data_IF_853627540436
#
_entry.id   IF_853627540436
#
_cell.length_a   1.000
_cell.length_b   1.000
_cell.length_c   1.000
_cell.angle_alpha   90.00
_cell.angle_beta   90.00
_cell.angle_gamma   90.00
#
_symmetry.space_group_name_H-M   'P 1'
#
loop_
_entity.id
_entity.type
_entity.pdbx_description
1 polymer ?
#
# COMPACT_ATOMS: atom_id res chain seq x y z
N UNK A 1 8.17 -14.22 13.98
CA UNK A 1 8.34 -13.60 12.37
C UNK A 1 9.61 -12.56 12.28
N UNK A 2 10.45 -13.07 11.59
CA UNK A 2 11.09 -12.29 11.62
C UNK A 2 10.91 -10.83 10.14
N UNK A 3 11.16 -9.92 10.09
CA UNK A 3 11.09 -8.74 9.38
C UNK A 3 11.80 -9.25 8.10
N UNK A 4 10.98 -8.73 6.66
CA UNK A 4 11.83 -8.95 5.74
C UNK A 4 11.80 -7.56 4.42
N UNK A 5 12.26 -6.86 4.17
CA UNK A 5 12.52 -5.80 3.43
C UNK A 5 12.39 -6.25 1.72
N UNK A 6 11.23 -5.83 0.86
CA UNK A 6 10.84 -5.90 -0.01
C UNK A 6 10.62 -4.38 -0.74
N UNK A 7 11.88 -4.49 -1.83
CA UNK A 7 11.52 -3.13 -2.20
C UNK A 7 11.09 -3.83 -3.79
N UNK A 8 9.69 -2.78 -4.18
CA UNK A 8 8.86 -3.13 -5.71
C UNK A 8 8.95 -1.94 -6.29
N UNK A 9 10.23 -1.76 -7.00
CA UNK A 9 10.34 -0.63 -8.20
C UNK A 9 9.60 -0.75 -9.13
N UNK A 10 8.18 0.13 -9.63
CA UNK A 10 7.88 -0.05 -10.30
C UNK A 10 6.57 2.01 -10.77
N UNK A 11 6.56 2.44 -11.78
CA UNK A 11 6.12 3.40 -11.73
C UNK A 11 5.18 3.06 -13.39
N UNK A 12 5.25 2.14 -13.40
CA UNK A 12 4.18 1.68 -15.12
C UNK A 12 2.77 2.13 -14.91
N UNK A 13 2.16 1.43 -13.24
CA UNK A 13 0.92 2.18 -12.83
C UNK A 13 0.60 3.28 -12.95
N UNK A 14 1.24 4.38 -13.15
CA UNK A 14 1.38 5.77 -13.17
C UNK A 14 1.47 6.65 -14.25
N UNK A 15 0.97 7.39 -14.90
CA UNK A 15 1.76 8.07 -15.91
C UNK A 15 3.02 8.98 -15.97
N UNK A 16 3.77 9.01 -14.20
CA UNK A 16 4.91 10.11 -13.93
C UNK A 16 5.95 9.04 -13.47
N UNK A 17 7.37 9.46 -13.95
CA UNK A 17 8.28 8.52 -13.72
C UNK A 17 8.69 9.20 -12.20
N UNK A 18 9.54 8.19 -11.94
CA UNK A 18 10.36 8.38 -10.76
C UNK A 18 9.47 7.03 -9.35
N UNK A 19 8.56 7.35 -9.26
CA UNK A 19 8.52 6.25 -8.07
C UNK A 19 9.28 5.29 -8.11
N UNK A 20 9.41 4.60 -9.09
CA UNK A 20 10.47 3.21 -9.10
C UNK A 20 11.56 3.26 -8.46
N UNK A 21 11.97 4.71 -8.48
CA UNK A 21 13.47 4.81 -8.05
C UNK A 21 13.70 4.97 -6.33
N UNK A 22 11.85 5.16 -5.86
CA UNK A 22 11.55 5.14 -4.54
C UNK A 22 12.74 4.00 -3.36
N UNK A 23 12.08 2.95 -3.94
CA UNK A 23 12.17 1.71 -3.16
C UNK A 23 14.05 1.58 -2.80
N UNK A 24 14.80 1.80 -4.05
CA UNK A 24 16.06 1.68 -4.01
C UNK A 24 16.99 3.00 -3.06
N UNK A 25 16.12 3.96 -3.37
CA UNK A 25 16.66 5.22 -2.01
C UNK A 25 16.59 5.10 -0.92
N UNK A 26 15.00 4.56 -0.38
CA UNK A 26 14.58 4.35 1.09
C UNK A 26 15.41 2.83 1.72
N UNK A 27 15.74 2.39 0.29
CA UNK A 27 16.53 0.96 0.94
C UNK A 27 18.24 1.25 1.45
N UNK A 28 18.83 1.95 0.87
CA UNK A 28 19.73 2.45 1.06
C UNK A 28 20.36 3.20 2.14
N UNK A 29 19.23 4.21 2.54
CA UNK A 29 19.12 4.76 4.10
C UNK A 29 18.39 3.95 5.15
N UNK A 30 17.74 3.42 4.95
CA UNK A 30 17.44 2.29 6.10
C UNK A 30 18.06 1.04 6.43
N UNK A 31 19.68 0.76 5.43
CA UNK A 31 20.59 0.09 5.70
C UNK A 31 21.09 0.51 6.59
N UNK A 32 20.87 1.65 7.57
CA UNK A 32 21.79 2.64 8.47
C UNK A 32 21.67 1.62 9.66
N UNK A 33 20.39 1.16 9.90
CA UNK A 33 19.84 1.04 10.87
C UNK A 33 19.13 -0.35 11.19
N UNK A 34 18.92 -0.94 9.86
CA UNK A 34 18.16 -2.63 9.62
C UNK A 34 19.07 -3.41 9.07
N UNK A 35 19.17 -4.58 9.61
CA UNK A 35 20.16 -5.54 9.81
C UNK A 35 19.74 -6.82 9.12
N UNK A 36 18.37 -6.41 8.59
CA UNK A 36 17.50 -7.77 8.24
C UNK A 36 17.56 -7.75 6.49
N UNK A 37 16.75 -9.13 6.01
CA UNK A 37 17.30 -9.55 4.48
C UNK A 37 16.44 -8.30 3.90
N UNK A 38 16.97 -7.63 2.91
CA UNK A 38 16.12 -6.57 2.04
C UNK A 38 16.45 -7.37 0.34
N UNK A 39 15.54 -7.62 0.05
CA UNK A 39 15.47 -7.71 -1.60
C UNK A 39 14.77 -6.62 -2.55
N UNK A 40 15.55 -6.59 -3.81
CA UNK A 40 15.30 -5.30 -4.39
C UNK A 40 14.66 -6.29 -5.60
N UNK A 41 13.46 -5.76 -6.22
CA UNK A 41 12.49 -6.41 -7.72
C UNK A 41 12.33 -5.08 -8.51
N UNK A 42 12.75 -4.41 -9.25
CA UNK A 42 13.01 -3.09 -10.43
C UNK A 42 12.00 -3.85 -11.66
N UNK A 43 11.56 -2.46 -12.08
CA UNK A 43 10.95 -3.17 -13.58
C UNK A 43 12.00 -2.87 -14.18
N UNK A 44 12.03 -3.23 -15.80
CA UNK A 44 13.05 -3.24 -16.82
C UNK A 44 13.38 -2.16 -17.18
N UNK A 45 14.15 -1.66 -17.16
CA UNK A 45 14.98 -0.01 -17.96
C UNK A 45 14.72 0.24 -18.77
N UNK A 46 14.83 -0.83 -19.89
CA UNK A 46 14.17 -0.30 -21.40
C UNK A 46 12.49 -0.32 -22.05
N UNK A 47 11.56 0.00 -20.41
CA UNK A 47 10.17 -0.32 -20.80
C UNK A 47 9.67 1.16 -21.35
N UNK A 48 9.31 1.43 -22.37
CA UNK A 48 8.36 2.77 -22.78
C UNK A 48 7.55 2.81 -22.11
N UNK A 49 6.99 3.28 -21.49
CA UNK A 49 5.60 3.11 -20.87
C UNK A 49 4.44 4.17 -21.87
N UNK A 50 3.62 3.72 -21.96
CA UNK A 50 2.35 4.41 -22.78
C UNK A 50 2.10 5.50 -21.98
N UNK A 51 2.11 6.64 -23.07
CA UNK A 51 1.72 8.22 -22.47
C UNK A 51 0.41 8.07 -23.81
N UNK A 52 -0.30 6.94 -24.04
CA UNK A 52 -1.68 7.38 -24.90
C UNK A 52 -2.69 7.52 -23.73
N UNK A 53 -3.23 9.15 -23.15
CA UNK A 53 -4.38 9.25 -22.74
C UNK A 53 -5.76 8.72 -22.99
N UNK A 54 -6.02 8.34 -24.39
CA UNK A 54 -7.13 7.50 -24.95
C UNK A 54 -7.18 5.88 -24.47
N UNK A 55 -5.59 5.37 -24.39
CA UNK A 55 -5.53 4.32 -23.48
C UNK A 55 -5.63 4.18 -21.80
N UNK A 56 -7.07 3.04 -22.48
CA UNK A 56 -7.41 2.58 -20.51
C UNK A 56 -6.58 1.49 -20.10
N UNK A 57 -6.05 1.36 -20.44
CA UNK A 57 -5.17 -0.43 -20.15
C UNK A 57 -3.57 -0.14 -20.47
N UNK A 58 -3.43 1.12 -20.01
CA UNK A 58 -1.95 1.94 -20.22
C UNK A 58 -1.02 0.92 -19.36
N UNK A 59 0.43 0.09 -20.10
CA UNK A 59 1.21 -1.10 -19.55
C UNK A 59 0.81 -1.79 -18.49
N UNK A 60 -0.55 -2.50 -18.73
CA UNK A 60 -1.43 -3.92 -18.43
C UNK A 60 -0.43 -4.68 -18.32
N UNK A 61 0.74 -5.08 -19.20
CA UNK A 61 0.70 -6.71 -19.41
C UNK A 61 2.45 -6.33 -18.55
N UNK A 62 2.96 -4.94 -18.44
CA UNK A 62 4.35 -5.11 -18.11
C UNK A 62 4.36 -4.68 -16.54
N UNK A 63 2.83 -4.06 -16.42
CA UNK A 63 2.53 -3.98 -14.94
C UNK A 63 2.19 -5.59 -14.21
N UNK A 64 1.37 -6.49 -14.95
CA UNK A 64 1.15 -7.67 -14.71
C UNK A 64 2.53 -8.35 -14.57
N UNK A 65 3.72 -8.05 -15.07
CA UNK A 65 4.73 -9.01 -15.35
C UNK A 65 5.95 -8.62 -13.97
N UNK A 66 5.82 -7.29 -14.07
CA UNK A 66 6.59 -6.97 -12.22
C UNK A 66 5.40 -7.51 -11.15
N UNK A 67 4.42 -7.41 -11.43
CA UNK A 67 3.65 -7.73 -10.39
C UNK A 67 3.76 -9.20 -9.68
N UNK A 68 3.62 -9.95 -10.87
CA UNK A 68 4.44 -11.64 -10.71
C UNK A 68 5.43 -12.05 -10.08
N UNK A 69 5.92 -11.45 -10.21
CA UNK A 69 7.81 -11.08 -9.90
C UNK A 69 7.51 -10.72 -8.29
N UNK A 70 7.07 -9.97 -7.92
CA UNK A 70 6.52 -9.17 -6.56
C UNK A 70 6.07 -10.29 -5.60
N UNK A 71 4.63 -10.68 -6.45
CA UNK A 71 3.55 -11.67 -5.58
C UNK A 71 4.44 -13.16 -5.18
N UNK A 72 5.41 -13.91 -6.12
CA UNK A 72 5.84 -14.74 -5.99
C UNK A 72 6.80 -14.74 -4.83
N UNK A 73 7.65 -13.45 -4.78
CA UNK A 73 8.67 -13.38 -3.89
C UNK A 73 7.94 -13.07 -2.23
N UNK A 74 6.75 -11.79 -1.98
CA UNK A 74 6.23 -12.35 -0.74
C UNK A 74 5.41 -13.32 -0.60
N UNK A 75 4.80 -14.24 -1.52
CA UNK A 75 4.43 -15.58 -0.91
C UNK A 75 5.41 -16.50 -0.47
N UNK A 76 6.69 -16.53 -1.13
CA UNK A 76 7.75 -17.36 -0.68
C UNK A 76 8.40 -16.84 0.42
N UNK A 77 8.23 -15.24 0.52
CA UNK A 77 8.92 -15.03 2.23
C UNK A 77 7.69 -15.26 3.67
N UNK A 78 6.77 -14.90 2.84
CA UNK A 78 5.56 -15.11 4.03
C UNK A 78 5.55 -16.94 4.37
N UNK A 79 6.01 -18.05 3.80
CA UNK A 79 6.11 -19.38 3.81
C UNK A 79 7.18 -19.28 4.80
N UNK A 80 8.33 -18.93 4.42
CA UNK A 80 9.69 -19.18 5.34
C UNK A 80 9.64 -18.45 6.69
N UNK A 81 7.82 -18.14 6.74
CA UNK A 81 7.65 -16.84 8.15
C UNK A 81 8.36 -16.02 8.28
N UNK A 82 8.57 -15.21 6.87
CA UNK A 82 9.02 -13.48 7.25
C UNK A 82 7.59 -13.13 7.34
N UNK A 83 7.82 -11.76 8.08
CA UNK A 83 6.89 -10.24 7.72
C UNK A 83 7.02 -9.46 7.01
N UNK A 84 6.32 -9.41 5.62
CA UNK A 84 6.81 -8.53 4.77
C UNK A 84 6.49 -7.46 4.78
N UNK A 85 7.78 -6.39 4.55
CA UNK A 85 7.36 -4.98 4.46
C UNK A 85 7.32 -4.31 2.89
N UNK A 86 6.92 -4.14 2.48
CA UNK A 86 7.07 -3.86 0.84
C UNK A 86 7.14 -2.24 0.96
N UNK A 87 8.25 -1.59 -0.08
CA UNK A 87 8.99 -0.65 -0.35
C UNK A 87 7.98 -0.62 -1.45
N UNK A 88 7.32 0.58 -2.01
CA UNK A 88 6.50 0.27 -3.33
C UNK A 88 7.24 1.61 -4.12
N UNK A 89 6.84 1.02 -5.39
CA UNK A 89 6.78 2.28 -6.77
C UNK A 89 5.43 3.23 -6.58
N UNK A 90 4.43 3.10 -7.58
CA UNK A 90 3.39 3.42 -7.41
C UNK A 90 2.50 2.38 -6.87
N UNK A 91 1.28 2.51 -6.67
CA UNK A 91 0.25 1.73 -5.79
C UNK A 91 -0.37 0.93 -6.45
N UNK A 92 0.47 0.47 -7.71
CA UNK A 92 -0.32 -0.54 -8.50
C UNK A 92 0.64 -2.48 -7.64
N UNK A 93 1.68 -1.63 -7.23
CA UNK A 93 2.19 -3.24 -6.27
C UNK A 93 1.84 -3.07 -5.25
N UNK A 94 0.69 -2.62 -4.59
CA UNK A 94 -0.23 -3.20 -3.27
C UNK A 94 -0.84 -4.17 -3.91
N UNK A 95 -1.48 -4.55 -5.28
CA UNK A 95 -1.76 -5.21 -5.83
C UNK A 95 -1.51 -6.86 -5.19
N UNK A 96 -0.01 -7.15 -5.83
CA UNK A 96 0.75 -8.13 -5.69
C UNK A 96 1.28 -8.15 -3.78
N UNK A 97 1.06 -7.27 -2.96
CA UNK A 97 1.58 -7.06 -1.43
C UNK A 97 0.55 -7.97 -1.02
N UNK A 98 -0.93 -7.58 -0.78
CA UNK A 98 -2.01 -7.77 -0.39
C UNK A 98 -2.67 -9.40 -0.68
N UNK A 99 -2.73 -9.44 -1.91
CA UNK A 99 -2.81 -10.79 -2.78
C UNK A 99 -2.28 -11.59 -2.06
N UNK A 100 -1.00 -11.58 -1.94
CA UNK A 100 -0.03 -12.85 -1.40
C UNK A 100 0.19 -13.31 -0.14
N UNK A 101 -0.42 -12.12 0.60
CA UNK A 101 -0.86 -11.94 1.85
C UNK A 101 -2.22 -13.00 1.98
N UNK A 102 -3.16 -12.27 1.09
CA UNK A 102 -4.45 -13.06 0.86
C UNK A 102 -4.10 -14.83 0.69
N UNK A 103 -3.04 -14.98 0.10
CA UNK A 103 -2.96 -16.83 -0.52
C UNK A 103 -2.76 -16.93 0.69
N UNK A 104 -1.74 -16.75 1.18
CA UNK A 104 -0.88 -17.45 2.32
C UNK A 104 -1.96 -17.51 3.91
N UNK A 105 -2.82 -16.78 3.93
CA UNK A 105 -3.47 -16.75 5.11
C UNK A 105 -5.07 -17.14 4.72
N UNK A 106 -5.45 -17.02 3.40
CA UNK A 106 -6.74 -17.11 3.15
C UNK A 106 -7.82 -16.46 3.36
N UNK A 107 -8.38 -15.90 4.49
CA UNK A 107 -8.93 -14.97 5.13
C UNK A 107 -8.39 -13.65 5.75
N UNK A 108 -7.99 -12.55 4.82
CA UNK A 108 -7.15 -11.48 5.47
C UNK A 108 -8.14 -9.98 5.15
N UNK A 109 -8.43 -9.17 6.03
CA UNK A 109 -8.79 -7.55 6.28
C UNK A 109 -7.26 -6.82 5.46
N UNK A 110 -8.08 -5.61 5.12
CA UNK A 110 -7.13 -4.58 4.65
C UNK A 110 -7.35 -3.46 5.00
N UNK A 111 -6.66 -2.29 5.20
CA UNK A 111 -6.54 -0.94 5.34
C UNK A 111 -5.83 -0.39 4.34
N UNK A 112 -6.21 0.77 3.65
CA UNK A 112 -5.52 1.42 2.96
C UNK A 112 -5.98 2.82 3.62
N UNK A 113 -4.56 3.72 3.72
CA UNK A 113 -4.15 4.98 4.11
C UNK A 113 -3.88 5.86 2.75
N UNK A 114 -5.26 6.48 1.97
CA UNK A 114 -4.91 7.19 1.33
C UNK A 114 -5.52 8.16 0.67
N UNK A 115 -5.59 9.31 -0.06
CA UNK A 115 -6.23 10.27 -0.50
C UNK A 115 -7.18 9.68 -1.57
N UNK A 116 -7.47 8.22 -2.04
CA UNK A 116 -7.64 8.06 -2.93
C UNK A 116 -8.10 6.56 -2.61
N UNK A 117 -9.25 6.37 -2.91
CA UNK A 117 -10.29 4.69 -3.53
C UNK A 117 -9.50 3.89 -4.28
N UNK A 118 -8.86 4.32 -5.21
CA UNK A 118 -8.14 3.36 -6.24
C UNK A 118 -9.16 1.89 -6.49
N UNK A 119 -10.63 2.69 -6.92
CA UNK A 119 -11.29 1.24 -7.09
C UNK A 119 -12.05 1.48 -8.20
N UNK A 120 -11.46 2.90 -9.46
CA UNK A 120 -11.39 2.70 -10.87
C UNK A 120 -11.47 1.01 -11.20
N UNK A 121 -11.99 1.02 -12.58
CA UNK A 121 -11.72 -0.07 -13.46
C UNK A 121 -11.55 0.44 -14.83
N UNK A 122 -11.12 -1.01 -15.66
CA UNK A 122 -10.48 -0.32 -17.02
C UNK A 122 -12.08 0.51 -17.51
N UNK A 123 -13.17 0.83 -17.21
CA UNK A 123 -14.09 0.88 -17.64
C UNK A 123 -14.62 2.73 -16.80
N UNK A 124 -14.21 2.26 -15.93
CA UNK A 124 -14.54 4.03 -15.13
C UNK A 124 -12.95 4.94 -14.65
N UNK A 125 -12.25 3.89 -15.48
CA UNK A 125 -10.89 4.99 -15.46
C UNK A 125 -10.70 6.12 -16.43
N UNK A 126 -10.23 7.55 -15.74
CA UNK A 126 -10.11 8.59 -16.61
C UNK A 126 -8.31 8.83 -17.69
N UNK A 127 -7.93 8.06 -16.48
CA UNK A 127 -7.21 8.69 -17.08
C UNK A 127 -6.27 7.14 -17.55
N UNK A 128 -6.56 5.45 -17.44
CA UNK A 128 -5.92 4.68 -17.66
C UNK A 128 -4.65 4.17 -16.81
N UNK A 129 -4.79 4.53 -15.68
CA UNK A 129 -3.50 4.61 -14.71
C UNK A 129 -3.93 3.45 -13.67
N UNK A 130 -3.44 2.41 -13.44
CA UNK A 130 -3.53 1.15 -13.03
C UNK A 130 -3.36 1.70 -11.65
N UNK A 131 -2.42 2.25 -11.15
CA UNK A 131 -2.81 2.51 -9.45
C UNK A 131 -3.54 2.78 -8.87
N UNK A 132 -5.11 3.77 -9.90
CA UNK A 132 -6.13 4.05 -9.42
C UNK A 132 -7.21 3.28 -9.15
N UNK A 133 -6.73 2.13 -9.79
CA UNK A 133 -7.58 0.43 -9.63
C UNK A 133 -7.14 -0.55 -8.83
N UNK A 134 -6.05 -0.37 -7.97
CA UNK A 134 -5.08 -1.58 -7.70
C UNK A 134 -6.51 -2.20 -6.21
N UNK A 135 -7.23 -1.44 -5.72
CA UNK A 135 -8.09 -1.52 -4.84
C UNK A 135 -9.55 -2.31 -4.94
N UNK A 136 -9.69 -2.12 -6.51
CA UNK A 136 -10.95 -2.85 -7.10
C UNK A 136 -10.11 -4.09 -7.59
N UNK A 137 -9.27 -4.37 -7.91
CA UNK A 137 -8.37 -5.30 -8.11
C UNK A 137 -8.19 -6.66 -7.57
N UNK A 138 -7.69 -5.88 -6.28
CA UNK A 138 -7.04 -6.64 -4.76
C UNK A 138 -8.98 -7.41 -4.21
N UNK A 139 -9.98 -6.65 -3.99
CA UNK A 139 -11.38 -7.02 -3.87
C UNK A 139 -11.80 -7.79 -4.97
N UNK A 140 -11.43 -7.82 -6.27
CA UNK A 140 -11.78 -9.02 -7.27
C UNK A 140 -13.17 -8.06 -8.06
N UNK A 141 -13.30 -6.74 -7.65
CA UNK A 141 -14.87 -5.61 -8.27
C UNK A 141 -14.79 -6.37 -9.74
N UNK A 142 -15.82 -6.51 -9.95
CA UNK A 142 -16.19 -6.48 -11.68
C UNK A 142 -15.09 -7.69 -12.43
N UNK A 143 -14.80 -8.70 -11.33
CA UNK A 143 -13.10 -9.71 -12.36
C UNK A 143 -12.51 -9.00 -12.78
N UNK A 144 -11.87 -7.60 -11.99
CA UNK A 144 -10.85 -7.37 -12.60
C UNK A 144 -9.36 -8.32 -12.64
N UNK A 145 -8.80 -7.72 -14.21
CA UNK A 145 -8.06 -8.64 -14.94
C UNK A 145 -6.65 -8.72 -13.91
N UNK A 146 -6.70 -7.58 -13.68
CA UNK A 146 -5.32 -6.87 -12.67
C UNK A 146 -4.69 -8.15 -11.92
N UNK A 147 -4.93 -9.53 -12.02
CA UNK A 147 -4.79 -10.21 -10.95
C UNK A 147 -4.46 -11.59 -11.11
N UNK A 148 -3.99 -11.66 -12.39
CA UNK A 148 -3.91 -13.11 -13.16
C UNK A 148 -3.08 -14.14 -12.24
N UNK A 149 -2.17 -13.58 -11.98
CA UNK A 149 -1.02 -14.11 -11.15
C UNK A 149 -1.67 -15.14 -9.99
N UNK A 150 -2.78 -14.36 -9.72
CA UNK A 150 -3.69 -14.77 -7.90
C UNK A 150 -4.32 -15.95 -8.41
N UNK A 151 -4.41 -17.00 -7.88
CA UNK A 151 -4.85 -18.45 -7.84
C UNK A 151 -5.90 -18.33 -6.52
N UNK A 152 -5.55 -17.33 -5.65
CA UNK A 152 -6.22 -17.33 -3.80
C UNK A 152 -7.57 -16.54 -4.00
N UNK A 153 -7.69 -16.78 -2.35
CA UNK A 153 -9.59 -15.52 -2.34
C UNK A 153 -8.82 -13.90 -2.58
N UNK A 154 -9.85 -13.44 -3.15
CA UNK A 154 -9.28 -11.90 -2.77
C UNK A 154 -10.21 -11.28 -1.61
N UNK A 155 -9.69 -10.14 -1.14
CA UNK A 155 -10.02 -9.97 0.18
C UNK A 155 -11.30 -9.13 -0.02
N UNK A 156 -12.36 -9.46 0.96
CA UNK A 156 -13.53 -8.91 0.58
C UNK A 156 -13.11 -7.49 1.38
N UNK A 157 -14.41 -7.14 0.00
CA UNK A 157 -14.80 -5.49 0.19
C UNK A 157 -15.28 -4.79 1.47
N UNK A 158 -15.97 -5.81 2.05
CA UNK A 158 -16.48 -5.43 3.39
C UNK A 158 -15.71 -5.67 4.58
N UNK A 159 -14.59 -5.90 4.08
CA UNK A 159 -13.15 -6.09 5.27
C UNK A 159 -11.97 -5.37 4.60
N UNK A 160 -12.63 -4.98 3.68
CA UNK A 160 -11.33 -2.91 3.28
C UNK A 160 -12.01 -1.82 3.77
N UNK A 161 -11.09 -0.96 4.07
CA UNK A 161 -11.47 0.25 4.63
C UNK A 161 -10.08 1.00 4.19
N UNK A 162 -11.26 1.58 3.79
CA UNK A 162 -10.02 3.22 3.36
C UNK A 162 -10.06 4.14 4.26
N UNK A 163 -8.76 4.66 4.37
CA UNK A 163 -8.79 6.21 5.33
C UNK A 163 -8.05 7.03 4.67
N UNK A 164 -9.11 8.40 5.07
CA UNK A 164 -8.32 9.81 4.70
C UNK A 164 -8.73 10.02 3.06
N UNK A 165 -9.35 9.37 2.45
CA UNK A 165 -10.20 9.98 1.11
C UNK A 165 -10.14 11.00 1.38
N UNK A 166 -10.20 11.47 0.31
CA UNK A 166 -10.78 13.02 -0.42
C UNK A 166 -10.59 13.32 -1.51
N UNK A 167 -9.97 12.42 -2.43
CA UNK A 167 -10.50 12.53 -4.06
C UNK A 167 -11.27 11.26 -5.05
N UNK A 168 -12.04 11.10 -4.79
CA UNK A 168 -12.52 10.17 -5.96
C UNK A 168 -13.55 10.67 -6.93
N UNK A 169 -12.96 10.22 -8.17
CA UNK A 169 -13.71 10.22 -9.41
C UNK A 169 -15.34 10.08 -9.32
N UNK A 170 -15.92 10.39 -10.28
CA UNK A 170 -17.02 10.58 -10.54
C UNK A 170 -17.70 9.29 -10.81
N UNK A 171 -16.82 8.99 -12.12
CA UNK A 171 -17.73 7.06 -12.47
C UNK A 171 -16.92 6.01 -11.17
N UNK A 172 -16.21 6.45 -10.38
CA UNK A 172 -15.24 5.48 -9.35
C UNK A 172 -16.30 5.88 -7.88
N UNK A 173 -17.09 6.61 -7.82
CA UNK A 173 -17.96 6.82 -6.96
C UNK A 173 -19.64 5.50 -6.77
N UNK A 174 -19.95 5.36 -8.00
CA UNK A 174 -20.59 4.34 -8.31
C UNK A 174 -19.83 2.72 -7.97
N UNK A 175 -18.37 2.52 -8.48
CA UNK A 175 -18.28 1.37 -7.98
C UNK A 175 -17.84 1.20 -6.32
N UNK A 176 -17.43 2.07 -5.48
CA UNK A 176 -17.22 2.36 -4.09
C UNK A 176 -18.47 2.28 -3.46
N UNK A 177 -19.82 2.91 -3.93
CA UNK A 177 -21.42 2.85 -3.26
C UNK A 177 -22.11 1.47 -3.42
N UNK A 178 -21.48 0.78 -4.35
CA UNK A 178 -22.06 -0.67 -4.70
C UNK A 178 -20.95 -1.90 -4.41
N UNK A 179 -19.91 -1.91 -3.83
CA UNK A 179 -18.88 -2.76 -3.59
C UNK A 179 -19.29 -3.31 -2.21
N UNK A 180 -19.44 -2.45 -1.27
CA UNK A 180 -19.54 -3.03 0.28
C UNK A 180 -18.40 -2.30 0.57
N UNK A 181 -17.33 -1.63 -0.19
CA UNK A 181 -16.33 -0.49 0.35
C UNK A 181 -16.40 -0.01 1.63
N UNK A 182 -15.70 0.16 2.67
CA UNK A 182 -15.83 0.74 3.93
C UNK A 182 -15.27 2.34 3.51
N UNK A 183 -15.05 3.25 3.56
CA UNK A 183 -14.42 4.60 3.48
C UNK A 183 -14.84 5.70 4.76
N UNK A 184 -13.73 5.88 5.33
CA UNK A 184 -13.67 7.37 6.22
C UNK A 184 -13.29 8.58 5.29
N UNK A 185 -13.35 9.18 4.98
CA UNK A 185 -13.28 10.29 4.20
C UNK A 185 -12.39 11.21 5.14
N UNK A 186 -11.00 12.28 4.97
CA UNK A 186 -10.77 13.32 5.90
C UNK A 186 -11.51 14.18 6.15
N UNK A 187 -13.11 14.36 5.44
CA UNK A 187 -14.58 14.99 6.95
C UNK A 187 -14.59 14.07 7.96
N UNK A 188 -14.91 12.66 7.71
CA UNK A 188 -15.08 11.77 8.64
C UNK A 188 -14.26 11.76 9.92
N UNK A 189 -12.84 12.11 9.38
CA UNK A 189 -11.51 12.30 10.52
C UNK A 189 -11.32 13.20 11.26
N UNK A 190 -12.33 14.51 11.07
CA UNK A 190 -12.14 15.66 11.35
C UNK A 190 -13.86 15.70 12.08
N UNK A 191 -14.74 15.07 11.58
CA UNK A 191 -15.72 14.68 12.52
C UNK A 191 -15.85 13.63 14.46
N UNK A 192 -14.80 12.65 13.35
CA UNK A 192 -14.73 11.54 14.65
C UNK A 192 -14.11 11.49 15.22
N UNK A 193 -12.73 12.46 15.10
CA UNK A 193 -11.46 12.07 15.55
C UNK A 193 -10.30 11.03 14.77
N UNK A 194 -9.05 11.06 14.56
CA UNK A 194 -8.25 10.13 14.04
C UNK A 194 -8.37 8.76 15.16
N UNK A 195 -8.11 8.81 16.29
CA UNK A 195 -7.73 7.41 16.77
C UNK A 195 -9.18 6.78 16.74
N UNK A 196 -10.22 7.31 16.92
CA UNK A 196 -11.62 6.77 16.79
C UNK A 196 -11.61 6.03 15.18
N UNK A 197 -11.54 6.79 14.24
CA UNK A 197 -11.55 5.93 12.75
C UNK A 197 -10.40 5.23 12.85
N UNK A 198 -9.16 5.20 12.94
CA UNK A 198 -8.46 4.10 12.85
C UNK A 198 -9.19 2.76 13.61
N UNK A 199 -9.50 2.93 14.77
CA UNK A 199 -9.50 1.58 15.57
C UNK A 199 -11.20 1.37 15.15
N UNK A 200 -12.47 2.07 14.63
CA UNK A 200 -13.35 1.26 13.64
C UNK A 200 -12.21 0.51 12.48
N UNK A 201 -11.61 1.45 11.40
CA UNK A 201 -11.32 0.67 10.38
C UNK A 201 -10.46 -0.92 11.00
N UNK A 202 -9.57 -0.92 12.18
CA UNK A 202 -8.63 -1.88 12.16
C UNK A 202 -10.09 -3.25 12.77
N UNK A 203 -11.01 -2.56 13.36
CA UNK A 203 -12.64 -3.60 13.83
C UNK A 203 -13.23 -3.95 12.93
N UNK A 204 -13.45 -3.46 11.89
CA UNK A 204 -13.83 -4.10 10.04
C UNK A 204 -13.14 -4.93 9.73
N UNK A 205 -12.01 -4.59 9.41
CA UNK A 205 -10.96 -5.21 8.53
C UNK A 205 -10.30 -6.32 9.37
N UNK A 206 -10.18 -6.51 10.69
CA UNK A 206 -10.08 -7.43 11.13
C UNK A 206 -11.00 -8.48 12.18
N UNK A 207 -12.38 -8.35 11.94
CA UNK A 207 -13.37 -9.03 12.45
C UNK A 207 -13.08 -10.42 11.15
N UNK A 208 -13.25 -11.36 11.88
CA UNK A 208 -13.25 -12.81 10.94
C UNK A 208 -12.55 -13.19 10.36
N UNK A 209 -11.11 -12.32 10.64
CA UNK A 209 -9.88 -12.44 9.70
C UNK A 209 -8.96 -13.02 10.24
N UNK A 210 -7.48 -13.43 9.44
CA UNK A 210 -6.86 -14.30 9.95
C UNK A 210 -5.21 -13.11 10.26
N UNK A 211 -5.70 -11.91 9.98
CA UNK A 211 -5.25 -10.64 10.44
C UNK A 211 -5.47 -9.61 9.01
N UNK A 212 -5.03 -8.39 9.06
CA UNK A 212 -5.21 -7.31 8.31
C UNK A 212 -3.68 -7.17 7.05
N UNK A 213 -3.63 -6.45 6.75
CA UNK A 213 -2.48 -6.30 5.71
C UNK A 213 -3.34 -4.67 5.40
N UNK A 214 -2.05 -3.62 5.88
CA UNK A 214 -1.92 -2.53 5.91
C UNK A 214 -1.22 -1.73 4.68
N UNK A 215 -1.70 -0.61 4.00
CA UNK A 215 -0.86 -0.01 2.86
C UNK A 215 -0.76 1.25 3.06
N UNK A 216 0.36 2.24 3.35
CA UNK A 216 0.62 3.45 3.25
C UNK A 216 0.55 3.93 2.00
N UNK A 217 -0.09 5.00 1.59
CA UNK A 217 -0.17 5.69 0.28
C UNK A 217 0.77 7.14 0.80
N UNK A 218 1.97 7.53 0.55
CA UNK A 218 2.41 8.72 0.79
C UNK A 218 1.32 10.20 0.31
N UNK A 219 0.75 10.07 -0.43
CA UNK A 219 -0.33 10.66 -1.01
C UNK A 219 -0.84 11.35 0.01
N UNK A 220 -1.55 11.00 1.08
CA UNK A 220 -2.26 11.24 1.95
C UNK A 220 -1.71 12.45 2.66
N UNK A 221 -0.47 12.91 3.13
CA UNK A 221 0.42 14.04 3.50
C UNK A 221 0.11 15.08 2.21
N UNK A 222 -0.43 16.31 2.92
CA UNK A 222 -0.09 17.70 1.94
C UNK A 222 0.87 17.69 1.44
N UNK A 223 0.98 17.68 -0.07
CA UNK A 223 1.65 18.26 -1.24
C UNK A 223 3.14 19.21 -0.66
N UNK A 224 2.89 20.30 -0.09
CA UNK A 224 3.55 21.22 1.13
C UNK A 224 4.35 20.49 1.90
N UNK A 225 3.81 19.53 2.40
CA UNK A 225 4.52 18.68 3.47
C UNK A 225 5.41 17.40 2.74
N UNK A 226 4.95 16.86 2.08
CA UNK A 226 5.59 15.96 1.47
C UNK A 226 5.22 15.78 -0.17
N UNK A 227 5.91 16.52 -0.75
CA UNK A 227 6.32 17.37 -2.33
C UNK A 227 6.51 15.62 -3.23
N UNK A 228 7.10 14.79 -2.59
CA UNK A 228 7.75 13.33 -3.60
C UNK A 228 6.86 12.81 -3.85
N UNK A 229 5.51 12.63 -4.25
CA UNK A 229 4.49 11.45 -4.84
C UNK A 229 3.97 11.71 -6.11
N UNK A 230 3.77 10.91 -6.81
CA UNK A 230 3.45 11.00 -8.30
C UNK A 230 2.01 11.94 -8.72
N UNK A 231 1.53 11.77 -7.65
CA UNK A 231 0.22 12.14 -7.43
C UNK A 231 -0.27 13.11 -6.84
N UNK A 232 -0.47 13.98 -6.48
CA UNK A 232 -0.38 14.99 -5.10
C UNK A 232 -1.93 15.70 -5.44
N UNK A 233 -2.27 14.93 -4.17
CA UNK A 233 -3.44 15.88 -3.46
C UNK A 233 -3.53 16.91 -2.12
N UNK A 234 -4.10 17.59 -2.93
CA UNK A 234 -4.11 18.97 -1.60
C UNK A 234 -4.86 18.89 -0.02
N UNK A 235 -4.75 19.89 0.71
CA UNK A 235 -5.64 19.37 1.83
C UNK A 235 -5.18 18.24 2.71
N UNK A 236 -4.57 17.63 2.56
CA UNK A 236 -3.94 16.46 2.65
C UNK A 236 -3.04 16.56 4.22
N UNK A 237 -2.72 15.76 5.11
CA UNK A 237 -2.68 15.38 6.13
C UNK A 237 -1.05 16.13 6.69
N UNK A 238 -1.13 16.67 8.02
CA UNK A 238 0.28 17.22 8.44
C UNK A 238 0.98 16.04 8.49
N UNK A 239 2.28 16.40 8.72
CA UNK A 239 3.37 15.45 9.60
C UNK A 239 3.34 14.39 10.69
N UNK A 240 2.39 15.70 11.51
CA UNK A 240 2.44 15.32 13.44
C UNK A 240 0.94 14.34 12.93
N UNK A 241 -0.16 14.56 12.30
CA UNK A 241 -1.14 13.74 11.81
C UNK A 241 -0.74 12.11 11.46
N UNK A 242 -0.03 12.49 10.44
CA UNK A 242 0.61 10.77 9.97
C UNK A 242 1.55 10.38 10.72
N UNK A 243 2.16 10.96 11.46
CA UNK A 243 3.28 10.24 12.69
C UNK A 243 1.90 9.87 13.69
N UNK A 244 1.37 10.45 14.36
CA UNK A 244 -0.23 10.00 14.71
C UNK A 244 -1.05 8.57 14.47
N UNK A 245 -1.23 8.78 13.04
CA UNK A 245 -1.87 7.49 12.49
C UNK A 245 -0.40 6.29 12.54
N UNK A 246 0.59 6.56 12.08
CA UNK A 246 1.52 5.76 12.50
C UNK A 246 1.84 4.91 13.77
N UNK A 247 1.93 5.52 14.81
CA UNK A 247 1.34 5.32 16.37
C UNK A 247 0.36 4.22 16.65
N UNK A 248 -0.54 4.70 15.57
CA UNK A 248 -2.09 3.83 16.40
C UNK A 248 -1.78 2.60 15.38
N UNK A 249 -1.54 2.46 14.20
CA UNK A 249 -1.01 1.36 13.48
C UNK A 249 -0.40 0.24 14.48
N UNK A 250 0.48 1.30 14.52
CA UNK A 250 1.81 0.10 15.50
C UNK A 250 0.93 -0.66 17.00
N UNK A 251 -0.01 -0.04 17.52
CA UNK A 251 -0.79 -0.31 18.48
C UNK A 251 -1.39 -1.80 18.13
N UNK A 252 -2.21 -1.80 16.92
CA UNK A 252 -2.64 -2.70 16.44
C UNK A 252 -1.63 -3.86 15.50
N UNK A 253 -0.29 -3.79 15.89
CA UNK A 253 0.92 -4.43 15.18
C UNK A 253 0.20 -6.28 15.33
N UNK A 254 -0.24 -6.29 16.68
CA UNK A 254 -0.77 -8.17 16.66
C UNK A 254 -0.86 -8.18 15.50
N UNK A 255 -2.09 -7.49 15.20
CA UNK A 255 -3.02 -7.97 14.25
C UNK A 255 -2.49 -8.19 12.84
N UNK A 256 -1.80 -6.87 12.75
CA UNK A 256 -0.74 -7.25 11.14
C UNK A 256 0.19 -8.06 10.79
N UNK A 257 -0.20 -8.41 9.05
CA UNK A 257 0.29 -9.56 8.66
C UNK A 257 1.54 -9.47 7.91
N UNK A 258 0.95 -8.12 7.18
CA UNK A 258 2.14 -7.45 5.93
C UNK A 258 2.06 -5.99 6.06
N UNK A 259 2.67 -5.20 5.79
CA UNK A 259 2.93 -3.81 4.98
C UNK A 259 3.37 -3.14 3.98
N UNK A 260 2.14 -2.85 3.16
CA UNK A 260 3.25 -1.75 2.08
C UNK A 260 3.61 0.05 2.35
N UNK A 261 4.46 0.38 1.94
CA UNK A 261 4.67 2.14 2.03
C UNK A 261 4.47 2.41 0.29
N UNK A 262 3.91 3.20 -0.33
CA UNK A 262 3.79 3.45 -1.69
C UNK A 262 4.06 4.89 -2.23
N UNK A 263 3.91 5.21 -3.23
CA UNK A 263 4.07 7.05 -3.94
C UNK A 263 5.54 7.45 -3.82
N UNK A 264 6.15 7.37 -3.25
CA UNK A 264 7.47 7.79 -3.17
C UNK A 264 8.37 8.14 -4.10
N UNK A 265 8.07 9.29 -4.75
CA UNK A 265 9.16 9.78 -6.07
C UNK A 265 9.88 10.97 -5.67
N UNK A 266 11.61 10.24 -5.81
CA UNK A 266 12.58 11.27 -4.98
C UNK A 266 12.41 12.16 -6.35
N UNK A 267 12.19 11.86 -7.54
CA UNK A 267 12.50 13.04 -8.65
C UNK A 267 11.90 14.17 -8.49
N UNK A 268 10.94 14.16 -7.37
CA UNK A 268 9.30 15.21 -7.29
C UNK A 268 9.84 15.67 -5.47
N UNK A 269 11.00 14.85 -4.88
CA UNK A 269 10.90 15.44 -3.76
C UNK A 269 12.05 16.28 -3.51
N UNK A 270 11.67 17.43 -2.51
CA UNK A 270 12.13 18.93 -2.29
C UNK A 270 13.40 18.43 -1.20
N UNK A 271 14.06 18.97 -1.00
CA UNK A 271 15.11 18.48 0.35
C UNK A 271 15.27 17.16 1.15
N UNK A 272 14.55 16.16 0.35
CA UNK A 272 14.58 15.16 1.15
C UNK A 272 13.07 15.15 2.05
N UNK A 273 12.30 15.77 1.73
CA UNK A 273 11.24 16.06 2.89
C UNK A 273 10.27 14.66 3.10
N UNK A 274 9.29 14.14 2.34
CA UNK A 274 9.05 13.07 1.89
C UNK A 274 9.84 11.84 2.23
N UNK A 275 11.00 11.68 2.03
CA UNK A 275 11.58 10.74 2.10
C UNK A 275 12.03 10.94 3.88
N UNK A 276 12.36 11.84 4.37
CA UNK A 276 12.62 11.94 5.75
C UNK A 276 11.19 11.13 6.81
N UNK A 277 10.26 11.88 6.27
CA UNK A 277 8.80 11.67 6.74
C UNK A 277 8.96 9.80 6.01
N UNK A 278 8.95 8.91 5.20
CA UNK A 278 9.12 8.05 4.71
C UNK A 278 10.07 6.66 5.47
N UNK A 279 11.07 7.92 6.29
CA UNK A 279 12.18 6.90 6.87
C UNK A 279 11.71 6.82 8.49
N UNK A 280 10.92 7.92 9.11
CA UNK A 280 10.43 7.63 9.41
C UNK A 280 9.82 6.53 10.28
N UNK A 281 8.71 6.64 9.17
CA UNK A 281 7.58 6.02 9.31
C UNK A 281 8.11 4.34 9.27
N UNK A 282 9.05 3.64 8.31
CA UNK A 282 9.42 2.89 7.89
C UNK A 282 10.26 2.55 9.35
N UNK A 283 11.28 3.56 9.86
CA UNK A 283 12.21 2.98 11.11
C UNK A 283 10.83 2.24 12.33
N UNK A 284 10.09 3.21 12.90
CA UNK A 284 9.00 2.50 13.61
C UNK A 284 8.28 1.43 13.53
N UNK A 285 7.30 0.76 12.02
CA UNK A 285 7.37 -0.26 11.86
C UNK A 285 8.31 -1.03 12.14
N UNK A 286 9.33 -0.87 11.21
CA UNK A 286 10.55 -2.07 11.42
C UNK A 286 11.02 -2.56 13.01
N UNK A 287 10.94 -1.16 14.00
CA UNK A 287 11.21 -1.31 15.00
C UNK A 287 10.06 -2.25 15.96
N UNK A 288 8.76 -1.85 15.25
CA UNK A 288 7.77 -2.39 15.71
C UNK A 288 7.39 -4.08 15.77
N UNK A 289 7.77 -4.28 14.42
CA UNK A 289 7.75 -5.99 14.07
C UNK A 289 8.98 -6.55 14.71
N UNK A 290 9.78 -6.22 15.23
CA UNK A 290 11.00 -6.66 15.68
C UNK A 290 10.39 -7.40 17.14
N UNK A 291 10.41 -6.08 17.79
CA UNK A 291 9.87 -6.42 19.34
C UNK A 291 8.31 -7.50 19.45
N UNK A 292 7.67 -7.37 18.43
CA UNK A 292 6.33 -8.68 18.46
C UNK A 292 7.17 -10.00 18.35
N UNK A 293 7.91 -10.08 17.19
CA UNK A 293 8.67 -11.80 17.21
C UNK A 293 9.30 -11.50 18.30
N UNK A 294 10.13 -10.79 19.42
CA UNK A 294 10.57 -11.06 20.85
C UNK A 294 9.63 -10.98 21.90
N UNK A 295 8.32 -10.82 22.03
CA UNK A 295 7.30 -11.16 22.41
C UNK A 295 6.65 -12.85 22.02
N UNK A 296 6.82 -12.58 21.12
CA UNK A 296 6.29 -14.10 20.60
C UNK A 296 7.01 -15.11 20.98
N UNK A 297 8.51 -14.94 20.75
CA UNK A 297 9.69 -15.78 21.22
C UNK A 297 9.54 -16.18 22.72
N UNK A 298 9.24 -14.88 23.90
CA UNK A 298 9.27 -14.96 24.91
C UNK A 298 7.89 -16.05 25.37
N UNK A 299 6.94 -16.12 25.16
CA UNK A 299 6.04 -16.86 25.22
C UNK A 299 5.62 -18.09 24.99
N UNK A 300 6.61 -18.67 24.05
CA UNK A 300 6.83 -19.81 24.18
C UNK A 300 7.64 -21.09 24.40
N UNK A 301 8.37 -19.97 25.33
CA UNK A 301 9.06 -20.63 26.34
C UNK A 301 8.87 -21.03 27.64
N UNK A 302 7.70 -20.19 27.36
CA UNK A 302 6.90 -20.43 29.16
C UNK A 302 5.89 -21.49 28.79
#
# INVERSE_FOLDING_TARGET
MKSIIIGAGSDLGVHIDGTSLGPVQLINDIKSFYKGEAITIMQEEDILKSRNLSDRRKNEYEVDEINTKIYSTILEKEKENYFPIVIGGDSSITIPAALASSKNYENIGMILFSPYTNYNTFDTTVSGNINGMALAAINGYKNSELRYYHDGNVIQPTKTVVVGARSIDDWEKDNVKYSGLNVFSSEDIKQKGLETVINEAFTIAKERTKGVHVSFDLSLLDPSIAPGVSVPEFDGMTEEEVMNINKLIIAHMKDIISYDLVEFNPLRDENRKTEQIALNILAQIINAVNKKNENEFEVKLK
#
